data_IF_258955864340
#
_entry.id   IF_258955864340
#
_cell.length_a   1.000
_cell.length_b   1.000
_cell.length_c   1.000
_cell.angle_alpha   90.00
_cell.angle_beta   90.00
_cell.angle_gamma   90.00
#
_symmetry.space_group_name_H-M   'P 1'
#
loop_
_entity.id
_entity.type
_entity.pdbx_description
1 polymer ?
#
# COMPACT_ATOMS: atom_id res chain seq x y z
N UNK A 1 4.23 -16.81 -14.20
CA UNK A 1 3.31 -16.87 -13.67
C UNK A 1 2.56 -16.01 -13.43
N UNK A 2 0.94 -16.63 -14.03
CA UNK A 2 -0.21 -15.23 -14.24
C UNK A 2 -0.65 -15.16 -12.87
N UNK A 3 -1.62 -13.76 -13.11
CA UNK A 3 -2.21 -13.58 -11.76
C UNK A 3 -3.73 -13.63 -12.73
N UNK A 4 -4.64 -14.35 -11.36
CA UNK A 4 -5.78 -14.43 -12.23
C UNK A 4 -6.71 -13.24 -12.06
N UNK A 5 -6.93 -12.92 -13.49
CA UNK A 5 -7.99 -11.84 -13.58
C UNK A 5 -9.02 -11.99 -12.64
N UNK A 6 -9.62 -12.48 -12.28
CA UNK A 6 -10.82 -12.47 -11.39
C UNK A 6 -10.48 -11.57 -10.16
N UNK A 7 -9.06 -12.18 -9.58
CA UNK A 7 -8.50 -11.72 -8.40
C UNK A 7 -8.33 -9.76 -8.42
N UNK A 8 -8.50 -8.72 -10.09
CA UNK A 8 -7.79 -8.08 -10.07
C UNK A 8 -8.82 -7.00 -10.25
N UNK A 9 -8.50 -6.00 -9.06
CA UNK A 9 -8.83 -4.91 -8.99
C UNK A 9 -8.24 -3.05 -9.34
N UNK A 10 -9.20 -2.69 -10.29
CA UNK A 10 -8.40 -1.77 -10.54
C UNK A 10 -8.54 -0.49 -9.46
N UNK A 11 -7.69 0.49 -8.91
CA UNK A 11 -8.02 1.52 -7.77
C UNK A 11 -7.31 2.60 -8.73
N UNK A 12 -7.73 4.00 -7.96
CA UNK A 12 -6.53 5.41 -8.44
C UNK A 12 -6.57 5.39 -7.50
N UNK A 13 -4.92 6.16 -7.59
CA UNK A 13 -4.23 6.75 -6.95
C UNK A 13 -4.57 8.08 -6.22
N UNK A 14 -4.79 8.24 -5.39
CA UNK A 14 -5.10 9.75 -4.36
C UNK A 14 -3.96 10.33 -3.84
N UNK A 15 -3.96 11.80 -3.95
CA UNK A 15 -2.66 12.64 -3.15
C UNK A 15 -1.63 11.99 -3.83
N UNK A 16 -0.24 12.32 -2.80
CA UNK A 16 1.00 12.65 -3.62
C UNK A 16 1.98 11.45 -2.01
N UNK A 17 1.34 10.90 -0.94
CA UNK A 17 1.79 10.14 -0.06
C UNK A 17 2.99 9.06 -0.51
N UNK A 18 2.80 8.60 -2.08
CA UNK A 18 3.33 7.85 -2.75
C UNK A 18 4.72 8.14 -3.96
N UNK A 19 4.55 9.76 -3.91
CA UNK A 19 5.24 10.19 -4.81
C UNK A 19 7.06 9.85 -4.31
N UNK A 20 7.62 9.45 -5.46
CA UNK A 20 7.37 9.62 -6.89
C UNK A 20 7.29 7.52 -7.21
N UNK A 21 6.84 7.62 -6.55
CA UNK A 21 6.77 6.08 -6.99
C UNK A 21 5.12 6.02 -7.51
N UNK A 22 4.59 6.40 -7.20
CA UNK A 22 3.03 6.39 -7.42
C UNK A 22 2.34 7.98 -7.44
N UNK A 23 1.76 8.16 -8.60
CA UNK A 23 1.87 9.67 -8.43
C UNK A 23 0.11 9.73 -8.75
N UNK A 24 -0.59 10.95 -7.71
CA UNK A 24 -1.45 11.28 -7.88
C UNK A 24 -2.25 10.89 -9.24
N UNK A 25 -3.26 10.14 -9.07
CA UNK A 25 -4.40 9.95 -10.30
C UNK A 25 -3.86 8.56 -11.20
N UNK A 26 -2.69 7.86 -11.11
CA UNK A 26 -1.91 7.20 -10.98
C UNK A 26 -3.27 5.68 -11.25
N UNK A 27 -3.25 4.84 -12.27
CA UNK A 27 -4.18 3.68 -12.12
C UNK A 27 -3.31 2.49 -11.46
N UNK A 28 -3.86 1.90 -11.08
CA UNK A 28 -3.49 0.72 -10.27
C UNK A 28 -3.96 -0.57 -10.35
N UNK A 29 -3.16 -1.96 -10.70
CA UNK A 29 -4.13 -3.29 -10.59
C UNK A 29 -3.41 -3.82 -9.21
N UNK A 30 -4.44 -4.01 -8.49
CA UNK A 30 -4.63 -4.43 -6.67
C UNK A 30 -5.39 -6.12 -7.18
N UNK A 31 -4.27 -6.97 -6.41
CA UNK A 31 -4.25 -8.68 -6.17
C UNK A 31 -5.23 -8.72 -4.99
N UNK A 32 -5.98 -8.93 -5.10
CA UNK A 32 -6.96 -9.09 -4.10
C UNK A 32 -6.89 -10.67 -3.20
N UNK A 33 -5.63 -11.87 -3.95
CA UNK A 33 -5.51 -12.92 -3.64
C UNK A 33 -4.42 -13.04 -2.31
N UNK A 34 -3.87 -11.42 -3.16
CA UNK A 34 -2.48 -11.20 -2.14
C UNK A 34 -2.85 -10.13 -0.68
N UNK A 35 -3.02 -10.69 0.68
CA UNK A 35 -3.59 -10.23 1.66
C UNK A 35 -2.21 -10.09 2.64
N UNK A 36 -1.27 -10.70 2.52
CA UNK A 36 -0.56 -11.35 3.57
C UNK A 36 0.89 -10.49 3.47
N UNK A 37 1.35 -9.98 4.41
CA UNK A 37 2.08 -8.46 4.68
C UNK A 37 3.68 -9.52 3.86
N UNK A 38 3.97 -8.53 3.17
CA UNK A 38 5.46 -8.96 2.43
C UNK A 38 6.36 -7.78 2.45
N UNK A 39 7.45 -7.59 3.11
CA UNK A 39 8.43 -6.58 3.23
C UNK A 39 8.70 -6.22 2.16
N UNK A 40 8.79 -4.58 1.91
CA UNK A 40 9.41 -3.78 1.14
C UNK A 40 8.33 -3.89 -0.35
N UNK A 41 7.02 -4.69 -0.32
CA UNK A 41 5.72 -4.09 -0.98
C UNK A 41 4.36 -3.40 -1.10
N UNK A 42 3.88 -2.57 -2.16
CA UNK A 42 2.97 -1.96 -2.15
C UNK A 42 1.49 -2.77 -1.51
N UNK A 43 1.01 -1.96 -0.93
CA UNK A 43 -0.42 -2.81 -0.79
C UNK A 43 -1.57 -1.77 -0.72
N UNK A 44 -2.79 -1.67 -0.99
CA UNK A 44 -4.25 -1.47 -0.55
C UNK A 44 -4.42 -1.88 0.48
N UNK A 45 -4.85 -0.80 1.41
CA UNK A 45 -5.35 -0.74 2.83
C UNK A 45 -6.48 -0.03 3.12
N UNK A 46 -7.13 -0.73 3.83
CA UNK A 46 -8.34 0.03 4.36
C UNK A 46 -8.18 0.24 5.57
N UNK A 47 -8.67 1.69 5.86
CA UNK A 47 -8.41 2.64 6.89
C UNK A 47 -9.92 3.00 7.40
N UNK A 48 -10.10 3.01 8.52
CA UNK A 48 -11.64 2.90 9.06
C UNK A 48 -11.65 5.00 8.96
N UNK A 49 -10.42 5.70 9.26
CA UNK A 49 -10.55 7.27 8.85
C UNK A 49 -10.36 7.84 7.64
N UNK A 50 -9.68 7.23 6.89
CA UNK A 50 -9.70 7.71 5.75
C UNK A 50 -9.81 6.92 4.25
N UNK A 51 -10.64 5.64 4.73
CA UNK A 51 -11.14 4.57 3.32
C UNK A 51 -9.80 3.90 3.11
N UNK A 52 -9.85 3.97 1.36
CA UNK A 52 -8.87 2.67 0.82
C UNK A 52 -7.58 3.82 0.76
N UNK A 53 -5.86 3.61 1.53
CA UNK A 53 -5.04 3.55 1.22
C UNK A 53 -4.31 3.15 0.26
N UNK A 54 -3.06 3.67 0.12
CA UNK A 54 -2.10 3.11 -0.71
C UNK A 54 -0.61 3.41 -0.15
N UNK A 55 -0.36 2.10 0.44
CA UNK A 55 1.45 2.91 1.33
C UNK A 55 2.30 0.97 1.35
N UNK A 56 3.61 1.35 1.66
CA UNK A 56 4.30 0.57 1.47
C UNK A 56 4.54 -0.04 2.82
N UNK A 57 4.36 -1.63 2.95
CA UNK A 57 4.89 -1.95 4.18
C UNK A 57 6.17 -2.55 4.18
N UNK A 58 6.97 -2.58 5.31
CA UNK A 58 8.40 -2.86 5.57
C UNK A 58 8.25 -3.38 7.04
N UNK A 59 9.52 -4.22 7.15
CA UNK A 59 9.65 -5.26 7.99
C UNK A 59 10.46 -4.60 9.44
N UNK A 60 10.12 -4.26 10.19
CA UNK A 60 10.62 -3.49 11.50
C UNK A 60 11.82 -4.21 11.78
N UNK A 61 12.90 -3.59 12.42
CA UNK A 61 13.93 -4.37 13.27
C UNK A 61 13.55 -4.98 14.76
N UNK A 62 12.41 -4.27 14.76
CA UNK A 62 11.82 -4.54 16.35
C UNK A 62 11.14 -5.05 16.47
N UNK A 63 10.58 -6.47 15.73
CA UNK A 63 9.36 -6.84 15.64
C UNK A 63 8.02 -6.43 15.17
N UNK A 64 7.69 -5.71 13.79
CA UNK A 64 6.75 -5.42 13.53
C UNK A 64 6.85 -4.89 12.70
N UNK A 65 5.77 -3.44 11.94
CA UNK A 65 5.80 -3.50 10.65
C UNK A 65 5.51 -1.89 10.77
N UNK A 66 6.14 -1.25 9.57
CA UNK A 66 5.64 -0.01 9.38
C UNK A 66 5.12 0.26 8.07
N UNK A 67 4.01 1.33 8.31
CA UNK A 67 3.38 1.43 6.85
C UNK A 67 3.90 2.75 6.77
N UNK A 68 4.81 2.59 5.21
CA UNK A 68 5.67 3.99 4.48
C UNK A 68 4.67 4.60 3.67
N UNK A 69 4.95 5.93 3.64
CA UNK A 69 4.97 6.27 2.26
C UNK A 69 6.21 6.63 1.62
N UNK A 70 6.17 6.16 0.65
CA UNK A 70 7.24 6.31 -0.56
C UNK A 70 7.69 8.42 -0.41
N UNK A 71 7.07 8.78 -0.34
CA UNK A 71 7.35 10.22 -0.14
C UNK A 71 8.19 11.03 0.66
N UNK A 72 9.53 11.54 0.50
CA UNK A 72 9.86 12.02 1.33
C UNK A 72 10.17 13.14 2.75
N UNK A 73 8.97 13.55 2.44
CA UNK A 73 8.76 14.74 3.05
C UNK A 73 7.58 14.21 4.12
N UNK A 74 8.33 13.91 5.21
CA UNK A 74 8.05 13.00 6.41
C UNK A 74 7.16 14.17 7.29
N UNK A 75 7.37 15.45 7.35
CA UNK A 75 5.91 16.31 8.01
C UNK A 75 5.05 16.28 7.35
N UNK A 76 5.03 15.45 6.15
CA UNK A 76 3.47 15.87 5.73
C UNK A 76 2.65 14.09 6.02
N UNK A 77 3.60 13.24 5.75
CA UNK A 77 3.60 11.98 5.25
C UNK A 77 4.66 11.29 6.40
N UNK A 78 3.79 11.24 7.41
CA UNK A 78 4.70 10.57 8.53
C UNK A 78 4.35 8.86 8.12
N UNK A 79 5.16 8.03 8.61
CA UNK A 79 5.63 6.58 8.84
C UNK A 79 4.66 6.50 10.06
N UNK A 80 3.87 5.06 9.82
CA UNK A 80 3.75 4.62 11.20
C UNK A 80 3.93 3.68 11.44
N UNK A 81 4.35 3.34 12.82
CA UNK A 81 4.96 2.28 12.83
C UNK A 81 4.02 1.28 13.93
N UNK A 82 3.96 0.00 13.59
CA UNK A 82 2.83 -1.01 14.33
C UNK A 82 3.58 -2.18 15.17
N UNK A 83 3.21 -2.04 16.03
CA UNK A 83 3.87 -3.05 17.23
C UNK A 83 3.92 -4.80 16.11
N UNK A 84 4.27 -5.50 16.68
CA UNK A 84 4.24 -7.27 16.64
C UNK A 84 2.39 -7.41 16.60
N UNK A 85 2.28 -8.08 15.38
CA UNK A 85 0.79 -8.19 15.29
C UNK A 85 -0.38 -7.59 14.72
N UNK A 86 -0.07 -6.10 15.54
CA UNK A 86 -1.05 -5.10 14.81
C UNK A 86 -1.02 -4.83 13.12
N UNK A 87 -0.59 -5.42 12.26
CA UNK A 87 -0.27 -5.30 11.00
C UNK A 87 -1.80 -5.83 10.68
N UNK A 88 -1.83 -7.26 11.14
CA UNK A 88 -3.05 -7.99 11.06
C UNK A 88 -4.42 -7.45 11.30
N UNK A 89 -4.77 -6.17 12.13
CA UNK A 89 -5.52 -5.96 12.82
C UNK A 89 -6.23 -4.94 11.49
N UNK A 90 -5.17 -4.58 10.58
CA UNK A 90 -5.48 -3.39 9.22
C UNK A 90 -6.03 -4.36 8.26
N UNK A 91 -7.04 -3.84 7.75
CA UNK A 91 -7.33 -5.07 6.64
C UNK A 91 -6.98 -4.47 5.64
N UNK A 92 -5.65 -5.14 4.62
CA UNK A 92 -5.57 -5.66 3.40
C UNK A 92 -6.11 -5.49 2.41
N UNK A 93 -6.38 -5.08 1.74
CA UNK A 93 -7.50 -5.34 0.22
C UNK A 93 -6.22 -6.42 -0.58
N UNK A 94 -5.47 -6.03 -0.96
CA UNK A 94 -4.24 -6.22 -1.84
C UNK A 94 -3.11 -6.18 -1.92
N UNK A 95 -2.16 -7.02 -2.73
CA UNK A 95 -0.85 -6.12 -3.05
C UNK A 95 -0.94 -5.16 -4.60
N UNK A 96 -0.70 -4.14 -4.81
CA UNK A 96 -0.12 -3.48 -6.18
C UNK A 96 0.75 -3.72 -6.47
N UNK A 97 -0.04 -4.34 -7.53
CA UNK A 97 1.16 -5.42 -8.79
C UNK A 97 1.57 -4.69 -9.85
N UNK A 98 0.91 -3.54 -10.09
CA UNK A 98 1.42 -2.34 -11.43
C UNK A 98 0.55 -1.31 -10.75
N UNK A 99 1.04 -0.01 -11.93
CA UNK A 99 0.63 1.12 -11.92
C UNK A 99 0.78 1.75 -13.46
N UNK A 100 0.03 2.56 -14.00
CA UNK A 100 0.08 3.24 -15.45
C UNK A 100 -0.15 4.73 -14.67
N UNK A 101 0.96 5.95 -15.50
CA UNK A 101 -0.12 7.19 -15.10
C UNK A 101 -0.48 7.89 -16.80
N UNK A 102 -1.04 8.64 -16.17
CA UNK A 102 -1.55 9.82 -17.76
C UNK A 102 -0.46 10.09 -18.72
N UNK A 103 -0.82 9.96 -19.73
CA UNK A 103 0.11 10.64 -20.75
C UNK A 103 0.63 12.00 -20.79
#
# INVERSE_FOLDING_TARGET
MGVNPKNLKVIYAEGSSMEPTINNHDVLLVDESRVDPVDGHIFAIYSENKGTIVKRLVMSDLDGWIIRSDNADKTRYADQVLPDGEVYEHRILGRVIWRGGEL
#
